data_IF_132312864559
#
_entry.id   IF_132312864559
#
_cell.length_a   1.000
_cell.length_b   1.000
_cell.length_c   1.000
_cell.angle_alpha   90.00
_cell.angle_beta   90.00
_cell.angle_gamma   90.00
#
_symmetry.space_group_name_H-M   'P 1'
#
loop_
_entity.id
_entity.type
_entity.pdbx_description
1 polymer ?
#
# COMPACT_ATOMS: atom_id res chain seq x y z
N UNK A 1 17.99 -20.40 -17.03
CA UNK A 1 16.64 -19.31 -17.06
C UNK A 1 15.71 -19.38 -16.13
N UNK A 2 15.68 -18.35 -15.17
CA UNK A 2 14.45 -18.08 -13.90
C UNK A 2 13.34 -17.64 -15.10
N UNK A 3 12.62 -18.76 -14.85
CA UNK A 3 10.51 -18.83 -15.35
C UNK A 3 10.30 -17.54 -13.99
N UNK A 4 9.96 -16.21 -15.13
CA UNK A 4 9.02 -15.51 -14.22
C UNK A 4 7.76 -14.92 -14.36
N UNK A 5 6.76 -14.56 -13.72
CA UNK A 5 5.34 -14.35 -13.69
C UNK A 5 4.87 -12.74 -13.37
N UNK A 6 4.16 -12.04 -14.39
CA UNK A 6 3.67 -10.68 -13.79
C UNK A 6 2.45 -10.80 -13.67
N UNK A 7 1.59 -10.74 -12.31
CA UNK A 7 0.47 -10.24 -12.35
C UNK A 7 0.10 -8.90 -11.46
N UNK A 8 -0.67 -8.04 -12.07
CA UNK A 8 -0.65 -6.54 -12.24
C UNK A 8 -0.06 -5.98 -13.16
N UNK A 9 -1.18 -5.66 -14.74
CA UNK A 9 -0.61 -4.99 -15.48
C UNK A 9 -1.17 -3.78 -15.61
N UNK A 10 -1.13 -3.29 -14.49
CA UNK A 10 -1.32 -1.43 -14.65
C UNK A 10 -0.07 -1.23 -15.13
N UNK A 11 -0.01 0.61 -14.90
CA UNK A 11 0.73 1.43 -15.29
C UNK A 11 2.58 1.16 -14.62
N UNK A 12 2.62 0.68 -13.33
CA UNK A 12 3.54 0.57 -13.07
C UNK A 12 3.79 -1.01 -13.06
N UNK A 13 3.16 -2.07 -13.48
CA UNK A 13 3.54 -3.37 -13.81
C UNK A 13 3.91 -2.87 -15.31
N UNK A 14 3.78 -2.45 -16.44
CA UNK A 14 3.84 -2.03 -17.74
C UNK A 14 5.39 -1.15 -17.63
N UNK A 15 5.99 -0.57 -16.48
CA UNK A 15 7.40 -0.11 -16.05
C UNK A 15 8.28 -1.22 -15.52
N UNK A 16 7.68 -2.32 -14.59
CA UNK A 16 8.30 -3.38 -14.36
C UNK A 16 8.69 -4.40 -15.37
N UNK A 17 7.94 -4.65 -16.31
CA UNK A 17 8.20 -5.51 -17.83
C UNK A 17 8.78 -4.92 -18.41
N UNK A 18 8.80 -3.20 -18.83
CA UNK A 18 9.90 -2.95 -19.45
C UNK A 18 11.19 -2.76 -18.86
N UNK A 19 11.15 -2.99 -17.63
CA UNK A 19 13.15 -3.01 -16.50
C UNK A 19 13.41 -4.13 -16.94
N UNK A 20 12.66 -4.99 -16.75
CA UNK A 20 12.52 -6.44 -16.99
C UNK A 20 13.01 -7.20 -18.19
N UNK A 21 12.38 -6.59 -18.96
CA UNK A 21 12.71 -7.09 -20.81
C UNK A 21 14.04 -7.15 -21.06
N UNK A 22 14.00 -8.18 -22.27
CA UNK A 22 15.51 -8.41 -22.78
C UNK A 22 16.65 -8.45 -21.53
N UNK A 23 16.51 -9.37 -20.30
CA UNK A 23 17.31 -9.45 -19.70
C UNK A 23 17.80 -10.95 -19.64
N UNK A 24 18.81 -11.16 -20.57
CA UNK A 24 18.91 -12.53 -20.97
C UNK A 24 18.80 -14.06 -19.99
N UNK A 25 18.93 -13.91 -19.09
CA UNK A 25 18.25 -15.09 -18.19
C UNK A 25 17.04 -14.96 -17.40
N UNK A 26 16.40 -14.47 -18.04
CA UNK A 26 14.91 -14.71 -17.62
C UNK A 26 14.17 -14.92 -19.24
N UNK A 27 13.07 -15.75 -18.40
CA UNK A 27 11.77 -16.35 -19.21
C UNK A 27 10.47 -16.01 -19.10
N UNK A 28 9.81 -15.49 -19.60
CA UNK A 28 8.68 -14.89 -19.16
C UNK A 28 7.68 -16.12 -19.86
N UNK A 29 7.16 -16.70 -18.55
CA UNK A 29 5.74 -18.07 -18.66
C UNK A 29 4.35 -18.11 -17.89
N UNK A 30 3.74 -18.53 -17.93
CA UNK A 30 2.64 -18.86 -17.22
C UNK A 30 2.91 -18.87 -15.56
N UNK A 31 1.59 -18.53 -14.72
CA UNK A 31 2.08 -18.11 -13.39
C UNK A 31 2.56 -19.52 -12.76
N UNK A 32 1.72 -20.56 -13.06
CA UNK A 32 1.98 -21.68 -12.69
C UNK A 32 2.94 -22.81 -12.85
N UNK A 33 3.79 -22.16 -14.25
CA UNK A 33 5.04 -22.88 -14.39
C UNK A 33 6.65 -22.22 -13.89
N UNK A 34 6.02 -20.18 -13.20
CA UNK A 34 6.44 -19.81 -13.08
C UNK A 34 7.75 -20.17 -11.23
N UNK A 35 9.42 -19.96 -11.55
CA UNK A 35 10.34 -20.09 -10.20
C UNK A 35 9.89 -19.01 -9.35
N UNK A 36 9.30 -17.41 -10.29
CA UNK A 36 9.22 -16.19 -9.41
C UNK A 36 7.86 -15.71 -9.89
N UNK A 37 6.73 -14.99 -8.98
CA UNK A 37 6.00 -14.26 -9.18
C UNK A 37 5.97 -13.00 -9.00
N UNK A 38 6.15 -11.49 -9.84
CA UNK A 38 6.07 -10.48 -9.53
C UNK A 38 4.48 -9.57 -9.25
N UNK A 39 4.27 -9.63 -8.21
CA UNK A 39 3.06 -8.74 -7.22
C UNK A 39 3.11 -7.43 -8.04
N UNK A 40 2.28 -6.63 -8.79
CA UNK A 40 2.44 -5.36 -9.31
C UNK A 40 0.65 -4.46 -9.10
N UNK A 41 0.02 -5.12 -8.34
CA UNK A 41 -1.32 -4.77 -8.07
C UNK A 41 -1.50 -4.06 -6.72
N UNK A 42 -2.78 -3.70 -6.50
CA UNK A 42 -2.90 -2.89 -5.12
C UNK A 42 -2.39 -3.52 -4.24
N UNK A 43 -2.13 -2.28 -3.23
CA UNK A 43 -1.58 -2.91 -1.53
C UNK A 43 -2.53 -4.07 -0.84
N UNK A 44 -3.58 -3.24 -1.40
CA UNK A 44 -4.57 -4.42 -0.65
C UNK A 44 -5.28 -5.75 -0.38
N UNK A 45 -4.36 -6.37 -1.43
CA UNK A 45 -4.49 -7.05 -2.00
C UNK A 45 -3.22 -8.43 -1.57
N UNK A 46 -2.08 -7.18 -1.59
CA UNK A 46 -0.89 -8.34 -1.42
C UNK A 46 -0.84 -9.34 -0.11
N UNK A 47 -1.12 -8.97 0.87
CA UNK A 47 -1.28 -9.73 1.81
C UNK A 47 -2.00 -11.41 1.39
N UNK A 48 -2.80 -11.25 0.66
CA UNK A 48 -3.52 -12.67 0.45
C UNK A 48 -3.37 -13.80 -1.00
N UNK A 49 -2.26 -12.18 -1.90
CA UNK A 49 -1.60 -12.88 -2.94
C UNK A 49 -0.19 -13.72 -2.75
N UNK A 50 0.68 -12.62 -1.65
CA UNK A 50 2.19 -13.18 -0.93
C UNK A 50 1.62 -14.45 -0.45
N UNK A 51 0.77 -14.75 0.53
CA UNK A 51 0.34 -15.53 1.04
C UNK A 51 0.06 -16.87 0.04
N UNK A 52 -0.85 -16.58 -0.47
CA UNK A 52 -1.12 -17.57 -1.75
C UNK A 52 -0.34 -18.45 -2.52
N UNK A 53 0.38 -17.52 -3.45
CA UNK A 53 2.20 -17.55 -3.89
C UNK A 53 3.32 -18.42 -3.03
N UNK A 54 3.52 -18.37 -1.63
CA UNK A 54 4.17 -18.70 -1.08
C UNK A 54 3.83 -19.71 -0.30
N UNK A 55 2.60 -20.14 0.00
CA UNK A 55 2.08 -21.47 -0.08
C UNK A 55 2.36 -22.88 -1.34
N UNK A 56 1.93 -22.07 -2.77
CA UNK A 56 2.37 -22.72 -3.98
C UNK A 56 3.95 -23.01 -4.44
N UNK A 57 4.31 -22.68 -2.85
CA UNK A 57 6.29 -22.54 -3.38
C UNK A 57 6.92 -22.03 -4.07
N UNK A 58 5.85 -20.80 -4.56
CA UNK A 58 6.67 -20.21 -5.72
C UNK A 58 7.84 -18.95 -4.81
N UNK A 59 8.73 -18.75 -5.30
CA UNK A 59 9.32 -17.17 -4.76
C UNK A 59 8.57 -15.97 -5.49
N UNK A 60 8.34 -14.93 -4.63
CA UNK A 60 8.02 -13.72 -4.51
C UNK A 60 8.66 -12.47 -4.61
N UNK A 61 8.07 -11.53 -5.85
CA UNK A 61 8.27 -10.04 -5.48
C UNK A 61 7.27 -9.50 -5.35
N UNK A 62 7.24 -8.37 -4.16
CA UNK A 62 6.35 -7.51 -4.30
C UNK A 62 6.52 -6.35 -4.08
N UNK A 63 5.68 -5.37 -5.20
CA UNK A 63 5.66 -3.99 -4.75
C UNK A 63 5.30 -3.65 -3.50
N UNK A 64 5.96 -2.34 -3.26
CA UNK A 64 5.89 -1.79 -2.11
C UNK A 64 4.80 -0.90 -1.66
N UNK A 65 3.99 -1.28 -0.59
CA UNK A 65 4.04 -1.58 0.81
C UNK A 65 4.12 -2.90 0.46
N UNK A 66 4.60 -3.80 0.89
CA UNK A 66 3.95 -5.28 1.30
C UNK A 66 2.73 -5.63 2.06
N UNK A 67 2.83 -5.27 3.13
CA UNK A 67 1.56 -4.72 4.11
C UNK A 67 1.53 -3.37 4.73
N UNK A 68 0.76 -3.10 5.14
CA UNK A 68 0.39 -1.68 6.45
C UNK A 68 0.09 -1.83 7.50
N UNK A 69 1.08 -3.32 8.08
CA UNK A 69 1.13 -3.32 9.12
C UNK A 69 2.83 -4.28 9.62
N UNK A 70 3.54 -3.80 10.87
CA UNK A 70 4.44 -4.42 10.87
C UNK A 70 4.32 -6.09 11.08
N UNK A 71 3.36 -6.64 11.58
CA UNK A 71 3.16 -7.90 12.17
C UNK A 71 2.65 -8.51 11.17
N UNK A 72 1.90 -7.82 10.41
CA UNK A 72 1.71 -8.47 8.80
C UNK A 72 2.74 -8.93 8.01
N UNK A 73 3.44 -7.92 7.64
CA UNK A 73 4.90 -7.78 7.24
C UNK A 73 5.97 -9.36 7.06
N UNK A 74 5.82 -9.07 8.88
CA UNK A 74 6.60 -10.11 9.50
C UNK A 74 6.18 -11.57 9.18
N UNK A 75 4.93 -11.43 8.97
CA UNK A 75 4.16 -12.91 9.30
C UNK A 75 4.51 -13.67 7.92
N UNK A 76 4.25 -12.86 6.74
CA UNK A 76 4.63 -13.19 5.09
C UNK A 76 6.41 -13.64 4.93
N UNK A 77 7.15 -12.86 5.92
CA UNK A 77 8.44 -13.05 5.32
C UNK A 77 8.87 -14.22 6.37
N UNK A 78 7.95 -14.68 7.73
CA UNK A 78 8.52 -15.51 8.43
C UNK A 78 7.35 -16.79 7.65
N UNK A 79 6.72 -17.09 7.11
CA UNK A 79 5.62 -17.38 6.40
C UNK A 79 6.70 -17.87 4.88
N UNK A 80 7.56 -17.35 4.19
CA UNK A 80 8.38 -17.58 3.20
C UNK A 80 9.30 -18.63 3.71
N UNK A 81 10.19 -18.36 4.72
CA UNK A 81 10.82 -18.80 5.46
C UNK A 81 10.56 -20.52 5.48
N UNK A 82 9.71 -20.33 6.14
CA UNK A 82 9.24 -21.45 6.65
C UNK A 82 8.84 -22.96 5.29
N UNK A 83 8.26 -22.02 4.26
CA UNK A 83 8.41 -22.61 3.08
C UNK A 83 9.35 -23.05 2.26
N UNK A 84 10.55 -22.68 2.59
CA UNK A 84 11.60 -22.56 2.02
C UNK A 84 11.91 -21.92 0.85
N UNK A 85 10.99 -20.91 0.58
CA UNK A 85 10.58 -19.77 -0.84
C UNK A 85 11.63 -18.66 -0.22
N UNK A 86 11.86 -17.33 -1.58
CA UNK A 86 11.98 -16.33 -0.97
C UNK A 86 10.99 -15.40 -1.64
N UNK A 87 11.03 -14.35 -0.06
CA UNK A 87 9.94 -13.31 -0.49
C UNK A 87 11.34 -11.54 -0.80
N UNK A 88 10.86 -11.22 -1.71
CA UNK A 88 11.68 -9.44 -1.91
C UNK A 88 10.99 -8.73 -2.03
N UNK A 89 11.09 -7.75 -1.83
CA UNK A 89 9.80 -5.95 -1.37
C UNK A 89 10.93 -5.56 -2.31
N UNK A 90 9.77 -4.35 -3.30
CA UNK A 90 10.15 -3.53 -3.61
C UNK A 90 11.39 -2.53 -3.21
N UNK A 91 12.69 -2.37 -3.19
CA UNK A 91 13.43 -1.37 -2.48
C UNK A 91 14.70 -0.78 -3.48
N UNK A 92 13.77 -0.47 -4.78
CA UNK A 92 14.29 0.09 -5.89
C UNK A 92 14.96 1.44 -5.81
N UNK A 93 14.53 2.81 -4.58
CA UNK A 93 15.23 3.98 -4.09
C UNK A 93 16.76 3.22 -3.44
N UNK A 94 16.83 2.31 -3.00
CA UNK A 94 17.98 1.74 -2.10
C UNK A 94 19.45 1.75 -2.97
N UNK A 95 18.71 1.31 -4.39
CA UNK A 95 19.73 0.69 -6.01
C UNK A 95 20.11 2.04 -6.17
N UNK A 96 19.66 3.70 -6.14
CA UNK A 96 20.36 4.56 -6.31
C UNK A 96 21.57 4.92 -5.95
N UNK A 97 22.55 5.67 -6.33
CA UNK A 97 24.41 6.29 -5.80
C UNK A 97 24.02 7.59 -5.74
N UNK A 98 22.97 8.55 -6.01
CA UNK A 98 23.08 9.86 -6.40
C UNK A 98 22.37 10.93 -5.23
N UNK A 99 22.67 9.62 -3.77
CA UNK A 99 22.25 10.63 -2.52
C UNK A 99 22.88 10.35 -1.53
N UNK A 100 23.12 10.82 -0.63
CA UNK A 100 23.70 10.83 0.73
C UNK A 100 22.83 10.69 1.94
N UNK A 101 22.53 10.29 3.24
CA UNK A 101 22.00 9.95 4.14
C UNK A 101 22.98 10.87 5.35
N UNK A 102 22.82 11.42 5.85
CA UNK A 102 23.40 12.00 6.92
C UNK A 102 23.38 11.59 8.76
N UNK A 103 24.08 11.54 9.14
CA UNK A 103 23.95 11.21 10.98
C UNK A 103 23.05 11.60 11.53
N UNK A 104 23.04 13.02 11.30
CA UNK A 104 22.02 13.82 12.19
C UNK A 104 20.93 14.37 11.67
N UNK A 105 20.73 15.68 10.30
CA UNK A 105 19.71 15.78 10.26
C UNK A 105 19.51 15.58 8.75
N UNK A 106 18.45 15.31 8.37
CA UNK A 106 18.22 14.50 6.58
C UNK A 106 16.67 15.51 6.10
N UNK A 107 16.47 15.30 5.17
CA UNK A 107 15.78 16.24 4.60
C UNK A 107 14.93 15.77 3.60
N UNK A 108 13.77 15.30 2.83
CA UNK A 108 13.40 14.48 1.87
C UNK A 108 11.98 15.09 1.15
N UNK A 109 12.17 15.63 0.32
CA UNK A 109 11.26 16.47 -0.60
C UNK A 109 10.67 15.50 -1.89
N UNK A 110 9.56 15.30 -1.80
CA UNK A 110 8.60 14.92 -3.07
C UNK A 110 7.47 15.26 -3.64
N UNK A 111 7.32 16.25 -4.54
CA UNK A 111 6.26 16.01 -5.09
C UNK A 111 6.24 15.96 -6.90
N UNK A 112 4.62 15.62 -6.81
CA UNK A 112 4.13 15.89 -8.08
C UNK A 112 3.15 15.62 -8.86
N UNK A 113 2.56 15.89 -10.05
CA UNK A 113 1.50 16.60 -10.15
C UNK A 113 0.07 14.93 -9.93
N UNK A 114 -1.18 15.34 -9.82
CA UNK A 114 -2.16 14.16 -9.59
C UNK A 114 -1.69 13.67 -8.01
N UNK A 115 -0.99 14.18 -6.92
CA UNK A 115 -1.03 13.97 -5.87
C UNK A 115 -2.34 14.41 -4.83
N UNK A 116 -3.40 15.29 -4.90
CA UNK A 116 -4.05 15.17 -3.85
C UNK A 116 -5.04 14.37 -3.63
N UNK A 117 -5.37 14.47 -2.51
CA UNK A 117 -6.29 12.89 -1.69
C UNK A 117 -4.69 11.84 -1.84
N UNK A 118 -3.87 11.84 -2.17
CA UNK A 118 -2.41 10.47 -1.85
C UNK A 118 -2.37 10.55 -0.34
N UNK A 119 -2.24 9.26 0.03
CA UNK A 119 -2.05 8.87 1.28
C UNK A 119 -0.30 8.72 0.74
N UNK A 120 0.36 9.98 1.33
CA UNK A 120 1.56 10.05 1.08
C UNK A 120 2.40 9.40 1.85
N UNK A 121 1.98 8.99 2.82
CA UNK A 121 3.21 7.67 3.96
C UNK A 121 3.39 6.56 3.04
N UNK A 122 2.64 6.02 2.75
CA UNK A 122 2.67 4.72 2.01
C UNK A 122 3.22 4.64 0.74
N UNK A 123 2.63 5.53 -0.08
CA UNK A 123 2.86 6.04 -1.61
C UNK A 123 4.39 6.51 -1.57
N UNK A 124 4.98 7.98 -0.59
CA UNK A 124 6.04 8.18 -1.18
C UNK A 124 7.32 8.91 -0.31
N UNK A 125 6.70 8.43 1.38
CA UNK A 125 7.35 8.58 2.35
C UNK A 125 7.97 7.18 3.05
N UNK A 126 7.22 6.17 2.21
CA UNK A 126 7.94 4.63 2.26
C UNK A 126 9.32 4.06 2.23
N UNK A 127 9.25 4.82 0.79
CA UNK A 127 10.84 4.78 -0.14
C UNK A 127 11.53 5.93 0.67
N UNK A 128 11.48 6.95 1.20
CA UNK A 128 12.58 7.65 1.77
C UNK A 128 12.65 6.80 3.20
N UNK A 129 12.12 6.42 3.93
CA UNK A 129 11.75 5.13 5.08
C UNK A 129 12.84 4.23 5.04
N UNK A 130 13.04 3.78 3.74
CA UNK A 130 14.03 2.67 3.75
C UNK A 130 15.34 3.38 3.24
N UNK A 131 15.03 4.64 2.83
CA UNK A 131 16.44 4.94 2.42
C UNK A 131 17.07 5.55 3.91
N UNK A 132 16.12 5.79 4.72
CA UNK A 132 16.96 6.76 6.10
C UNK A 132 17.05 5.80 6.79
N UNK A 133 15.94 5.11 7.61
CA UNK A 133 16.51 4.01 8.42
C UNK A 133 17.46 3.04 8.26
N UNK A 134 17.40 2.73 7.16
CA UNK A 134 18.10 1.18 6.36
C UNK A 134 17.83 0.52 7.18
N UNK A 135 18.97 -0.82 7.34
CA UNK A 135 18.63 -2.01 8.48
C UNK A 135 18.87 -1.68 9.46
N UNK A 136 18.85 -0.15 9.73
CA UNK A 136 19.17 0.00 11.58
C UNK A 136 17.91 0.06 12.69
N UNK A 137 18.46 -1.07 13.25
CA UNK A 137 17.24 -0.61 14.49
C UNK A 137 16.92 0.31 15.07
N UNK A 138 15.55 1.27 14.91
CA UNK A 138 15.71 2.52 15.39
C UNK A 138 14.67 2.61 16.35
N UNK A 139 14.35 3.38 17.30
CA UNK A 139 13.08 3.58 18.22
C UNK A 139 12.57 5.14 17.95
N UNK A 140 11.65 5.61 17.75
CA UNK A 140 11.18 6.94 17.37
C UNK A 140 11.04 7.60 19.11
N UNK A 141 11.55 8.71 19.25
CA UNK A 141 11.55 9.81 20.33
C UNK A 141 10.49 10.65 20.03
N UNK A 142 9.80 11.21 18.69
CA UNK A 142 9.22 12.20 18.46
C UNK A 142 8.07 12.20 17.10
N UNK A 143 7.72 12.75 16.88
CA UNK A 143 6.77 12.55 15.56
C UNK A 143 6.19 14.27 15.49
N UNK A 144 5.90 15.31 14.53
CA UNK A 144 5.21 16.42 14.52
C UNK A 144 4.99 16.76 13.62
N UNK A 145 3.80 17.30 12.71
CA UNK A 145 3.60 18.05 11.54
C UNK A 145 2.45 17.35 11.15
N UNK A 146 2.08 17.68 9.92
CA UNK A 146 0.86 16.87 9.41
C UNK A 146 1.37 16.00 8.03
N UNK A 147 0.55 14.90 8.00
CA UNK A 147 0.94 13.78 6.87
C UNK A 147 1.80 14.11 5.39
N UNK A 148 1.21 15.10 5.15
CA UNK A 148 2.24 15.84 3.65
C UNK A 148 3.40 16.40 4.03
N UNK A 149 4.07 16.92 5.84
CA UNK A 149 5.06 17.90 5.78
C UNK A 149 5.40 17.85 7.78
N UNK A 150 6.16 16.55 7.64
CA UNK A 150 6.16 16.25 9.10
C UNK A 150 7.94 16.06 9.91
N UNK A 151 8.22 16.02 10.62
CA UNK A 151 9.53 16.14 11.16
C UNK A 151 9.23 14.37 12.03
N UNK A 152 10.61 13.30 11.92
CA UNK A 152 10.67 12.29 12.71
C UNK A 152 12.05 12.40 13.61
N UNK A 153 12.33 12.38 14.19
CA UNK A 153 13.01 12.16 15.84
C UNK A 153 13.50 11.18 16.46
N UNK A 154 14.37 10.37 16.07
CA UNK A 154 15.19 8.86 16.53
C UNK A 154 15.80 9.48 18.17
N UNK A 155 15.84 8.02 19.04
CA UNK A 155 16.33 8.21 20.65
C UNK A 155 17.87 8.23 20.12
N UNK A 156 18.19 7.71 18.84
CA UNK A 156 19.82 7.91 18.94
C UNK A 156 20.12 9.17 18.13
N UNK A 157 19.38 10.17 18.20
CA UNK A 157 19.47 11.49 17.66
C UNK A 157 19.22 11.62 16.32
N UNK A 158 18.98 10.85 15.29
CA UNK A 158 19.18 11.21 14.15
C UNK A 158 17.56 11.92 14.12
N UNK A 159 17.42 13.11 12.89
CA UNK A 159 16.47 13.50 12.76
C UNK A 159 16.23 13.76 11.18
N UNK A 160 15.06 13.59 10.75
CA UNK A 160 14.63 13.26 9.12
C UNK A 160 13.01 14.47 8.99
N UNK A 161 13.22 15.72 8.05
CA UNK A 161 12.07 16.09 7.58
C UNK A 161 11.48 15.70 6.17
N UNK A 162 10.26 15.74 6.19
CA UNK A 162 8.90 15.15 5.09
C UNK A 162 8.35 16.19 4.44
N UNK A 163 8.86 16.33 3.24
CA UNK A 163 7.43 16.92 2.79
C UNK A 163 7.08 16.55 0.91
N UNK A 164 5.87 16.43 0.73
CA UNK A 164 4.95 15.56 -0.19
C UNK A 164 3.75 16.40 -0.48
N UNK A 165 3.96 16.64 -1.55
CA UNK A 165 2.86 17.79 -2.03
C UNK A 165 2.40 17.81 -3.69
N UNK A 166 1.30 17.88 -4.34
CA UNK A 166 0.81 18.21 -5.48
C UNK A 166 1.64 19.31 -6.61
N UNK A 167 2.29 18.93 -7.35
CA UNK A 167 2.83 20.08 -8.27
C UNK A 167 2.57 20.25 -9.51
N UNK A 168 2.69 20.99 -10.46
CA UNK A 168 2.65 21.02 -12.02
C UNK A 168 3.99 20.44 -12.53
N UNK A 169 5.21 20.00 -11.42
CA UNK A 169 6.26 19.33 -11.89
C UNK A 169 6.60 18.09 -11.11
N UNK A 170 7.46 17.16 -11.16
CA UNK A 170 7.64 16.41 -10.65
C UNK A 170 9.33 16.83 -9.58
N UNK A 171 9.25 16.99 -8.59
CA UNK A 171 10.20 17.36 -7.97
C UNK A 171 10.73 16.28 -6.56
N UNK A 172 12.11 15.95 -6.60
CA UNK A 172 12.38 14.92 -6.20
C UNK A 172 13.78 15.18 -5.30
N UNK A 173 14.08 15.36 -4.25
CA UNK A 173 15.21 15.84 -3.47
C UNK A 173 15.51 15.01 -2.03
N UNK A 174 16.81 14.67 -2.27
CA UNK A 174 17.01 13.80 -0.88
C UNK A 174 18.58 14.68 0.02
N UNK A 175 18.31 15.58 0.56
CA UNK A 175 19.27 16.16 1.35
C UNK A 175 18.96 17.64 0.39
N UNK A 176 20.47 17.53 -0.27
CA UNK A 176 21.02 18.51 -1.06
C UNK A 176 21.07 17.63 -2.81
N UNK A 177 20.64 16.56 -3.02
CA UNK A 177 20.87 15.83 -4.17
C UNK A 177 19.20 15.80 -4.94
N UNK A 178 19.73 16.26 -6.21
CA UNK A 178 18.37 16.50 -7.11
C UNK A 178 18.02 14.47 -7.56
N UNK A 179 17.44 13.97 -7.24
CA UNK A 179 16.59 13.07 -7.61
C UNK A 179 15.56 12.70 -8.75
N UNK A 180 15.18 14.14 -9.60
CA UNK A 180 14.18 14.24 -10.25
C UNK A 180 14.21 13.31 -11.29
N UNK A 181 15.72 13.35 -12.17
CA UNK A 181 15.95 12.73 -12.73
C UNK A 181 16.73 11.65 -12.63
N UNK A 182 16.55 10.56 -13.00
CA UNK A 182 16.81 9.18 -12.59
C UNK A 182 18.19 8.56 -13.85
N UNK A 183 18.95 8.94 -13.53
CA UNK A 183 20.48 8.68 -14.41
C UNK A 183 20.74 7.31 -15.22
N UNK A 184 20.43 6.47 -14.00
CA UNK A 184 20.85 5.08 -13.65
C UNK A 184 19.29 4.50 -13.78
N UNK A 185 19.09 3.54 -14.08
CA UNK A 185 18.36 2.21 -14.48
C UNK A 185 17.79 1.30 -12.75
N UNK A 186 17.99 1.83 -11.36
CA UNK A 186 17.50 1.66 -10.25
C UNK A 186 16.50 0.10 -10.33
N UNK A 187 15.78 0.17 -10.97
CA UNK A 187 14.69 -0.93 -11.34
C UNK A 187 15.26 -1.96 -11.77
N UNK A 188 15.82 -1.99 -13.20
CA UNK A 188 16.45 -3.06 -13.81
C UNK A 188 17.77 -3.52 -12.97
N UNK A 189 18.51 -2.49 -12.49
CA UNK A 189 20.10 -2.87 -11.81
C UNK A 189 19.37 -3.68 -10.30
N UNK A 190 18.35 -3.25 -9.87
CA UNK A 190 17.64 -4.27 -8.54
C UNK A 190 17.50 -5.89 -8.82
N UNK A 191 16.51 -6.07 -10.54
CA UNK A 191 15.95 -6.83 -11.05
C UNK A 191 17.07 -7.57 -11.14
N UNK A 192 18.29 -6.98 -11.94
CA UNK A 192 19.43 -8.07 -12.60
C UNK A 192 20.05 -8.94 -11.30
N UNK A 193 20.54 -7.98 -10.09
CA UNK A 193 21.07 -8.33 -9.07
C UNK A 193 19.85 -9.79 -8.25
N UNK A 194 18.34 -9.52 -7.99
CA UNK A 194 17.68 -10.65 -7.89
C UNK A 194 17.77 -11.81 -8.75
N UNK A 195 17.47 -11.80 -9.79
CA UNK A 195 17.60 -12.96 -10.33
C UNK A 195 19.02 -13.22 -10.79
N UNK A 196 19.89 -12.57 -10.44
CA UNK A 196 21.27 -13.40 -10.71
C UNK A 196 21.81 -14.40 -9.72
N UNK A 197 20.91 -14.23 -8.80
CA UNK A 197 20.81 -15.15 -7.26
C UNK A 197 21.81 -14.64 -6.47
N UNK A 198 21.91 -13.29 -6.40
CA UNK A 198 23.00 -12.59 -5.51
C UNK A 198 21.89 -11.37 -4.51
N UNK A 199 20.74 -11.99 -4.97
CA UNK A 199 19.87 -11.14 -3.60
C UNK A 199 20.22 -11.37 -2.29
N UNK A 200 20.27 -10.36 -1.21
CA UNK A 200 20.11 -10.36 -0.13
C UNK A 200 18.77 -10.05 0.52
N UNK A 201 18.51 -11.41 0.65
CA UNK A 201 16.96 -11.44 1.24
C UNK A 201 17.38 -10.72 2.46
N UNK A 202 17.94 -11.13 3.15
CA UNK A 202 18.01 -11.11 5.05
C UNK A 202 18.19 -8.97 4.76
N UNK A 203 19.11 -8.56 4.03
CA UNK A 203 18.61 -7.00 4.13
C UNK A 203 17.58 -6.46 3.28
N UNK A 204 17.09 -7.50 2.24
CA UNK A 204 15.79 -6.69 1.92
C UNK A 204 14.58 -6.92 3.14
N UNK A 205 14.68 -7.45 4.07
CA UNK A 205 13.76 -7.87 5.12
C UNK A 205 13.80 -6.96 5.83
N UNK A 206 15.23 -6.54 6.31
CA UNK A 206 15.11 -5.69 7.17
C UNK A 206 14.25 -4.34 6.76
N UNK A 207 14.96 -3.46 6.14
CA UNK A 207 14.15 -2.45 5.03
C UNK A 207 13.12 -2.23 5.19
N UNK A 208 12.49 -3.49 4.16
CA UNK A 208 10.84 -3.69 4.19
C UNK A 208 10.48 -3.86 5.49
N UNK A 209 10.60 -4.24 6.85
CA UNK A 209 10.48 -4.17 8.11
C UNK A 209 10.25 -2.73 8.74
N UNK A 210 11.60 -2.18 8.58
CA UNK A 210 11.95 -1.24 9.49
C UNK A 210 10.66 0.00 8.57
N UNK A 211 11.06 0.05 7.00
CA UNK A 211 9.80 0.75 6.26
C UNK A 211 8.65 1.00 6.99
N UNK A 212 8.34 -0.21 7.37
CA UNK A 212 6.79 -0.55 7.56
C UNK A 212 6.62 -0.09 8.51
N UNK A 213 7.56 -0.56 9.84
CA UNK A 213 7.38 0.31 11.31
C UNK A 213 7.04 1.48 11.13
N UNK A 214 8.31 2.30 10.70
CA UNK A 214 7.99 3.46 10.88
C UNK A 214 6.82 3.99 9.92
N UNK A 215 6.63 3.79 8.92
CA UNK A 215 5.25 3.86 8.13
C UNK A 215 3.95 3.69 8.98
N UNK A 216 4.30 2.89 9.72
CA UNK A 216 2.71 2.28 10.62
C UNK A 216 2.80 3.40 11.79
N UNK A 217 3.79 4.07 12.68
CA UNK A 217 4.27 4.48 13.71
C UNK A 217 3.52 6.36 13.17
N UNK A 218 4.18 6.53 12.06
CA UNK A 218 3.93 8.20 11.61
C UNK A 218 2.51 8.07 11.08
N UNK A 219 1.97 6.89 10.87
CA UNK A 219 0.26 6.87 9.93
C UNK A 219 -0.20 7.22 11.46
N UNK A 220 0.14 6.31 12.61
CA UNK A 220 -0.20 6.55 13.75
C UNK A 220 -0.41 7.82 14.60
N UNK A 221 0.09 8.44 14.29
CA UNK A 221 0.69 9.62 15.55
C UNK A 221 0.25 10.98 14.30
N UNK A 222 0.39 11.06 13.00
CA UNK A 222 -0.43 12.43 12.17
C UNK A 222 -2.01 12.12 11.62
N UNK A 223 -2.07 10.63 11.62
CA UNK A 223 -3.61 10.47 10.81
C UNK A 223 -4.97 11.09 11.85
N UNK A 224 -5.74 12.47 11.11
CA UNK A 224 -6.59 12.45 12.17
C UNK A 224 -7.24 11.46 12.24
N UNK A 225 -8.08 11.14 14.04
CA UNK A 225 -8.90 10.70 14.32
C UNK A 225 -10.51 10.77 14.14
N UNK A 226 -10.93 9.89 13.67
CA UNK A 226 -12.59 9.88 14.03
C UNK A 226 -12.79 8.58 14.80
N UNK A 227 -14.23 8.92 15.56
CA UNK A 227 -15.35 8.23 16.42
C UNK A 227 -16.20 8.28 15.48
N UNK A 228 -16.35 6.71 14.90
CA UNK A 228 -18.01 6.07 14.38
C UNK A 228 -18.54 5.70 15.40
N UNK A 229 -20.17 6.43 15.55
CA UNK A 229 -21.01 5.60 16.59
C UNK A 229 -21.83 4.75 16.05
N UNK A 230 -22.15 3.76 16.10
CA UNK A 230 -23.27 2.88 15.90
C UNK A 230 -22.87 2.10 14.28
N UNK A 231 -22.47 0.65 14.63
CA UNK A 231 -22.15 0.02 13.53
C UNK A 231 -23.19 -1.04 12.81
N UNK A 232 -24.05 0.11 12.27
CA UNK A 232 -25.61 0.00 11.21
C UNK A 232 -24.81 -0.05 9.72
N UNK A 233 -25.40 0.15 8.74
CA UNK A 233 -24.93 0.33 7.43
C UNK A 233 -24.35 1.80 6.89
N UNK A 234 -24.89 2.44 7.92
CA UNK A 234 -24.07 4.07 7.68
C UNK A 234 -22.67 4.18 8.31
N UNK A 235 -23.06 3.67 9.54
CA UNK A 235 -21.77 4.00 10.52
C UNK A 235 -20.41 2.98 9.84
N UNK A 236 -20.97 2.10 9.55
CA UNK A 236 -19.80 1.06 8.63
C UNK A 236 -19.60 1.57 7.80
N UNK A 237 -20.59 2.40 6.71
CA UNK A 237 -20.08 2.78 5.60
C UNK A 237 -19.12 4.35 5.63
N UNK A 238 -19.45 5.16 6.90
CA UNK A 238 -18.90 6.31 6.99
C UNK A 238 -17.24 5.46 7.77
N UNK A 239 -17.52 4.71 8.28
CA UNK A 239 -15.64 3.95 8.91
C UNK A 239 -15.23 3.71 8.32
N UNK A 240 -15.48 2.64 7.13
CA UNK A 240 -14.93 2.56 5.80
C UNK A 240 -14.71 3.62 4.79
N UNK A 241 -15.22 4.59 5.00
CA UNK A 241 -14.88 5.71 4.00
C UNK A 241 -14.10 7.07 4.56
N UNK A 242 -14.04 6.86 5.87
CA UNK A 242 -12.96 7.54 6.58
C UNK A 242 -11.24 7.07 6.59
N UNK A 243 -11.67 5.76 6.68
CA UNK A 243 -10.32 4.96 6.76
C UNK A 243 -9.44 5.05 5.71
N UNK A 244 -10.46 4.99 4.57
CA UNK A 244 -10.13 4.80 3.17
C UNK A 244 -9.78 6.30 2.93
N UNK A 245 -9.62 7.46 3.43
CA UNK A 245 -9.18 8.72 3.24
C UNK A 245 -8.57 8.84 4.04
N UNK A 246 -7.85 7.97 4.76
CA UNK A 246 -6.43 8.45 6.13
C UNK A 246 -6.81 8.64 7.02
N UNK A 247 -7.86 8.62 7.79
CA UNK A 247 -8.30 8.64 9.36
C UNK A 247 -8.35 7.29 10.12
N UNK A 248 -7.79 7.47 11.52
CA UNK A 248 -7.67 6.53 12.01
C UNK A 248 -9.30 6.56 13.24
N UNK A 249 -10.09 5.03 12.51
CA UNK A 249 -11.49 5.35 12.85
C UNK A 249 -11.42 4.14 13.57
N UNK A 250 -12.34 4.96 15.02
CA UNK A 250 -12.74 3.97 15.77
C UNK A 250 -14.10 3.95 15.92
N UNK A 251 -14.94 2.28 15.94
CA UNK A 251 -16.30 2.21 15.68
C UNK A 251 -16.58 1.83 16.53
N UNK A 252 -17.33 2.43 17.55
CA UNK A 252 -18.69 1.69 18.92
C UNK A 252 -19.57 1.45 18.58
N UNK A 253 -20.04 0.18 18.55
CA UNK A 253 -21.45 -0.34 18.36
C UNK A 253 -21.83 -1.22 19.87
N UNK A 254 -23.39 -1.07 20.19
CA UNK A 254 -23.68 -1.57 21.52
C UNK A 254 -23.71 -2.82 21.54
N UNK A 255 -23.75 -3.46 20.27
CA UNK A 255 -24.42 -4.36 20.08
C UNK A 255 -23.09 -5.68 19.99
N UNK A 256 -23.27 -6.73 19.57
CA UNK A 256 -21.86 -7.95 19.65
C UNK A 256 -20.90 -7.90 18.72
N UNK A 257 -21.93 -7.37 17.45
CA UNK A 257 -21.18 -7.23 15.94
C UNK A 257 -21.74 -6.27 15.16
N UNK A 258 -21.23 -5.40 14.42
CA UNK A 258 -21.69 -4.98 12.94
C UNK A 258 -22.88 -4.98 12.53
N UNK A 259 -23.82 -4.26 11.89
CA UNK A 259 -25.27 -4.68 11.01
C UNK A 259 -26.24 -5.27 12.00
N UNK A 260 -26.26 -5.85 13.28
CA UNK A 260 -26.96 -6.57 13.74
C UNK A 260 -28.29 -5.90 14.54
N UNK A 261 -28.64 -4.58 14.09
CA UNK A 261 -29.91 -4.08 14.62
C UNK A 261 -30.84 -3.71 13.32
N UNK A 262 -31.40 -2.28 12.89
CA UNK A 262 -31.82 -2.27 11.72
C UNK A 262 -31.23 -2.99 10.62
N UNK A 263 -30.41 -3.00 10.69
CA UNK A 263 -29.90 -3.10 8.80
C UNK A 263 -29.65 -4.77 8.58
N UNK A 264 -29.71 -5.64 9.93
CA UNK A 264 -29.97 -7.26 9.85
C UNK A 264 -31.47 -7.55 9.84
N UNK A 265 -31.96 -6.79 10.35
CA UNK A 265 -33.71 -7.13 9.93
C UNK A 265 -34.24 -6.41 8.95
N UNK A 266 -33.84 -5.87 8.24
CA UNK A 266 -34.36 -5.22 6.78
C UNK A 266 -34.61 -6.46 6.08
N UNK A 267 -35.44 -5.96 4.74
CA UNK A 267 -35.77 -6.97 3.82
C UNK A 267 -34.84 -7.47 2.63
N UNK A 268 -33.62 -7.06 2.83
CA UNK A 268 -32.38 -7.32 2.11
C UNK A 268 -32.49 -6.81 0.32
N UNK A 269 -33.63 -5.83 0.40
CA UNK A 269 -33.98 -5.45 -1.07
C UNK A 269 -33.82 -4.03 -1.49
N UNK A 270 -33.59 -4.70 -2.67
CA UNK A 270 -32.38 -3.23 -3.23
C UNK A 270 -33.78 -2.36 -3.94
N UNK A 271 -34.40 -1.34 -3.00
CA UNK A 271 -35.72 -0.86 -3.90
C UNK A 271 -35.49 0.31 -4.89
N UNK A 272 -36.13 -0.43 -6.46
CA UNK A 272 -36.46 0.69 -7.49
C UNK A 272 -36.79 1.84 -7.42
N UNK A 273 -37.89 2.28 -6.08
CA UNK A 273 -38.72 3.37 -6.29
C UNK A 273 -40.90 2.55 -6.23
N UNK A 274 -40.48 1.48 -6.85
CA UNK A 274 -41.88 1.31 -6.63
C UNK A 274 -42.62 1.13 -5.97
N UNK A 275 -42.15 1.65 -4.51
CA UNK A 275 -43.03 1.86 -3.36
C UNK A 275 -43.85 3.50 -2.66
N UNK A 276 -43.05 4.09 -3.80
CA UNK A 276 -43.02 5.30 -3.86
C UNK A 276 -44.18 5.91 -4.69
N UNK A 277 -45.21 5.19 -5.12
CA UNK A 277 -46.02 5.68 -6.22
C UNK A 277 -46.66 7.40 -6.56
N UNK A 278 -46.51 8.09 -5.51
CA UNK A 278 -47.32 9.11 -5.00
C UNK A 278 -46.42 10.51 -5.39
N UNK A 279 -44.66 9.77 -4.97
CA UNK A 279 -43.75 10.68 -4.92
C UNK A 279 -42.64 10.35 -6.16
N UNK A 280 -42.76 11.21 -6.98
CA UNK A 280 -41.94 11.31 -8.09
C UNK A 280 -40.49 11.57 -8.13
N UNK A 281 -40.19 12.61 -7.36
CA UNK A 281 -38.93 12.66 -6.96
C UNK A 281 -38.35 11.52 -5.96
N UNK A 282 -38.82 10.81 -4.77
CA UNK A 282 -38.24 9.95 -4.23
C UNK A 282 -38.32 9.39 -4.42
N UNK A 283 -39.22 8.40 -5.93
CA UNK A 283 -38.52 7.77 -6.92
C UNK A 283 -37.44 7.54 -7.61
N UNK A 284 -37.05 9.30 -8.39
CA UNK A 284 -36.07 9.09 -8.84
C UNK A 284 -34.91 9.23 -7.95
N UNK A 285 -34.67 9.21 -6.95
CA UNK A 285 -33.83 9.43 -5.91
C UNK A 285 -33.50 8.13 -5.10
N UNK A 286 -34.61 7.17 -5.02
CA UNK A 286 -34.20 5.75 -5.48
C UNK A 286 -33.28 5.56 -6.29
N UNK A 287 -33.84 5.63 -7.49
CA UNK A 287 -32.92 5.13 -8.50
C UNK A 287 -31.44 5.72 -8.57
N UNK A 288 -31.50 6.55 -8.53
CA UNK A 288 -30.19 6.82 -8.01
C UNK A 288 -29.53 6.28 -7.08
N UNK A 289 -29.99 5.97 -5.85
CA UNK A 289 -29.26 5.60 -5.06
C UNK A 289 -29.23 4.01 -5.59
N UNK A 290 -30.04 3.41 -6.03
CA UNK A 290 -29.68 2.30 -6.63
C UNK A 290 -28.22 2.17 -7.31
N UNK A 291 -28.01 2.80 -8.29
CA UNK A 291 -27.03 2.73 -8.79
C UNK A 291 -25.23 3.20 -8.01
N UNK A 292 -25.39 4.12 -6.84
CA UNK A 292 -24.21 4.29 -6.68
C UNK A 292 -24.12 2.74 -5.84
N UNK A 293 -25.47 2.62 -5.40
CA UNK A 293 -25.24 1.06 -4.24
C UNK A 293 -24.61 0.11 -4.96
N UNK A 294 -24.91 0.11 -5.97
CA UNK A 294 -24.48 -1.63 -6.79
C UNK A 294 -23.25 -1.30 -7.41
N UNK A 295 -22.50 -0.18 -7.49
CA UNK A 295 -21.31 0.27 -7.85
C UNK A 295 -20.47 0.19 -6.50
N UNK A 296 -21.22 0.72 -5.44
CA UNK A 296 -20.00 0.70 -4.51
C UNK A 296 -19.96 -0.66 -3.27
N UNK A 297 -21.31 -1.40 -3.41
CA UNK A 297 -21.60 -3.06 -2.79
C UNK A 297 -21.70 -4.00 -3.78
N UNK A 298 -21.01 -4.06 -4.69
CA UNK A 298 -21.18 -5.12 -5.94
C UNK A 298 -21.45 -6.63 -5.52
N UNK A 299 -20.90 -6.88 -4.77
CA UNK A 299 -20.08 -8.38 -4.20
C UNK A 299 -21.15 -8.96 -3.28
N UNK A 300 -21.63 -7.50 -2.81
CA UNK A 300 -22.78 -7.81 -1.82
C UNK A 300 -24.15 -7.78 -2.43
N UNK A 301 -24.39 -7.44 -3.74
CA UNK A 301 -25.50 -7.57 -4.47
C UNK A 301 -26.00 -8.87 -5.13
N UNK A 302 -26.87 -9.46 -4.50
CA UNK A 302 -27.20 -10.81 -5.49
C UNK A 302 -28.26 -10.65 -6.16
N UNK A 303 -28.37 -11.33 -7.62
CA UNK A 303 -29.23 -11.22 -8.70
C UNK A 303 -30.25 -12.58 -7.78
N UNK A 304 -31.24 -12.15 -7.31
CA UNK A 304 -31.77 -13.43 -7.02
C UNK A 304 -33.08 -13.41 -8.36
N UNK A 305 -33.15 -14.75 -8.66
CA UNK A 305 -34.48 -15.22 -10.01
C UNK A 305 -35.80 -14.84 -8.63
N UNK A 306 -36.64 -14.32 -9.18
CA UNK A 306 -37.83 -14.27 -8.73
C UNK A 306 -38.87 -14.66 -9.53
#
# INVERSE_FOLDING_TARGET
MTKVSLIGHGKWGAVIDNAINGLKYINWVDSEDADWIILSTPNDLHYEQVSYWLAQKKNVFCEKPLTLTYESSKELFDFAESMGVKLYVDDVFTWRDDYDIYDDVNHFVWTKPNQKDTNYIDRLAYHHFMMWVGDTDFEIEDITGEPNDFKVKLQDGRTAEFFYGDSSQVIHFVNNEDLTNNQNNPLRTMFEFLFSNSGDYELNRKLTLNATKMSEQVKKTLSPKALVVGGGIFGTTAAVTLSNNGYQVELHEELEDVMMAASDINQYRLHRGYHYPRSKDTAEECLKGLKTFKRKYERSVVNGDI
#
